data_IF_475183757412
#
_entry.id   IF_475183757412
#
_cell.length_a   1.000
_cell.length_b   1.000
_cell.length_c   1.000
_cell.angle_alpha   90.00
_cell.angle_beta   90.00
_cell.angle_gamma   90.00
#
_symmetry.space_group_name_H-M   'P 1'
#
loop_
_entity.id
_entity.type
_entity.pdbx_description
1 polymer ?
#
# COMPACT_ATOMS: atom_id res chain seq x y z
N UNK A 1 -39.42 -24.15 -0.88
CA UNK A 1 -40.36 -23.16 0.26
C UNK A 1 -40.59 -21.66 -0.68
N UNK A 2 -42.08 -21.75 -0.79
CA UNK A 2 -42.50 -20.36 -2.01
C UNK A 2 -42.13 -19.23 -1.71
N UNK A 3 -41.56 -18.54 -2.33
CA UNK A 3 -40.63 -17.00 -2.23
C UNK A 3 -42.32 -16.32 -1.77
N UNK A 4 -42.97 -16.36 -2.20
CA UNK A 4 -44.08 -15.36 -1.96
C UNK A 4 -44.57 -14.94 -0.63
N UNK A 5 -44.19 -15.71 0.41
CA UNK A 5 -44.55 -15.57 1.76
C UNK A 5 -43.48 -14.56 2.64
N UNK A 6 -42.42 -14.16 2.24
CA UNK A 6 -41.94 -13.40 2.87
C UNK A 6 -41.97 -12.12 2.61
N UNK A 7 -42.15 -11.40 3.61
CA UNK A 7 -42.17 -10.07 4.14
C UNK A 7 -41.40 -8.90 3.76
N UNK A 8 -41.35 -8.25 3.34
CA UNK A 8 -40.83 -6.88 2.06
C UNK A 8 -39.24 -6.51 3.01
N UNK A 9 -39.26 -6.63 4.48
CA UNK A 9 -38.26 -6.65 5.47
C UNK A 9 -37.03 -7.14 5.09
N UNK A 10 -37.26 -8.68 4.87
CA UNK A 10 -36.20 -9.76 4.74
C UNK A 10 -35.29 -9.70 3.39
N UNK A 11 -36.22 -9.02 2.57
CA UNK A 11 -35.62 -9.36 1.10
C UNK A 11 -34.75 -8.31 0.95
N UNK A 12 -35.11 -6.46 1.78
CA UNK A 12 -34.32 -5.74 1.54
C UNK A 12 -32.87 -5.76 2.49
N UNK A 13 -33.21 -6.49 3.98
CA UNK A 13 -31.76 -7.10 4.33
C UNK A 13 -31.18 -7.68 3.34
N UNK A 14 -31.59 -8.87 2.80
CA UNK A 14 -30.63 -9.90 2.10
C UNK A 14 -30.26 -8.89 0.78
N UNK A 15 -30.79 -7.78 0.49
CA UNK A 15 -29.90 -7.49 -1.02
C UNK A 15 -29.53 -6.39 -0.81
N UNK A 16 -29.28 -5.70 0.67
CA UNK A 16 -28.24 -4.70 1.36
C UNK A 16 -27.10 -5.69 1.84
N UNK A 17 -27.51 -6.64 2.65
CA UNK A 17 -26.13 -7.50 3.06
C UNK A 17 -25.10 -8.10 1.69
N UNK A 18 -26.08 -8.69 0.46
CA UNK A 18 -25.22 -8.82 -0.59
C UNK A 18 -24.14 -7.95 -1.18
N UNK A 19 -24.96 -6.57 -0.90
CA UNK A 19 -24.27 -5.19 -1.96
C UNK A 19 -23.19 -5.17 -0.94
N UNK A 20 -23.28 -4.97 0.28
CA UNK A 20 -22.23 -4.96 1.75
C UNK A 20 -21.10 -6.12 1.38
N UNK A 21 -21.45 -7.62 1.07
CA UNK A 21 -20.62 -8.40 1.00
C UNK A 21 -19.91 -8.06 -0.45
N UNK A 22 -20.13 -7.87 -1.42
CA UNK A 22 -19.40 -7.25 -2.44
C UNK A 22 -18.13 -6.52 -2.16
N UNK A 23 -18.95 -5.32 -1.87
CA UNK A 23 -17.94 -4.35 -1.11
C UNK A 23 -17.41 -4.85 0.03
N UNK A 24 -17.02 -5.41 0.81
CA UNK A 24 -16.84 -6.28 1.42
C UNK A 24 -15.33 -7.03 0.87
N UNK A 25 -15.60 -7.89 0.07
CA UNK A 25 -14.72 -8.68 -1.26
C UNK A 25 -13.61 -7.81 -1.60
N UNK A 26 -14.22 -6.42 -2.25
CA UNK A 26 -13.41 -5.57 -2.67
C UNK A 26 -12.45 -4.62 -2.10
N UNK A 27 -12.57 -4.67 -0.94
CA UNK A 27 -12.43 -3.81 0.26
C UNK A 27 -11.10 -4.60 0.64
N UNK A 28 -11.17 -6.01 0.92
CA UNK A 28 -10.13 -7.10 1.37
C UNK A 28 -9.49 -7.31 0.37
N UNK A 29 -9.79 -7.62 -0.79
CA UNK A 29 -8.85 -7.74 -2.14
C UNK A 29 -7.49 -6.35 -2.00
N UNK A 30 -8.37 -5.46 -1.96
CA UNK A 30 -7.78 -4.14 -2.20
C UNK A 30 -6.27 -3.96 -0.68
N UNK A 31 -6.97 -4.64 -0.01
CA UNK A 31 -5.76 -4.37 1.72
C UNK A 31 -5.06 -5.42 1.28
N UNK A 32 -5.17 -6.75 0.97
CA UNK A 32 -4.59 -7.93 0.32
C UNK A 32 -2.98 -7.25 -0.69
N UNK A 33 -3.79 -6.66 -1.82
CA UNK A 33 -2.93 -6.17 -2.53
C UNK A 33 -1.80 -5.28 -1.60
N UNK A 34 -2.03 -4.21 -1.43
CA UNK A 34 -1.80 -2.89 -0.68
C UNK A 34 -0.62 -4.02 0.17
N UNK A 35 -1.02 -4.65 0.98
CA UNK A 35 -0.23 -5.46 2.11
C UNK A 35 0.92 -6.32 1.55
N UNK A 36 0.55 -6.75 0.09
CA UNK A 36 2.05 -7.35 -0.29
C UNK A 36 2.71 -6.42 -0.54
N UNK A 37 2.48 -5.63 -1.52
CA UNK A 37 2.87 -4.39 -2.04
C UNK A 37 3.94 -3.68 -1.25
N UNK A 38 3.13 -3.41 -0.10
CA UNK A 38 4.13 -2.73 1.08
C UNK A 38 5.69 -3.73 1.62
N UNK A 39 5.03 -4.89 1.32
CA UNK A 39 6.27 -5.83 2.19
C UNK A 39 6.91 -6.09 1.34
N UNK A 40 6.91 -6.18 0.11
CA UNK A 40 8.36 -6.18 -1.11
C UNK A 40 9.12 -5.09 -0.91
N UNK A 41 7.78 -3.55 -1.05
CA UNK A 41 9.05 -2.53 -1.24
C UNK A 41 9.82 -2.28 0.07
N UNK A 42 9.25 -2.70 1.13
CA UNK A 42 9.99 -2.59 2.38
C UNK A 42 11.43 -3.49 2.56
N UNK A 43 11.26 -4.93 2.13
CA UNK A 43 12.52 -5.62 1.48
C UNK A 43 13.12 -4.66 0.99
N UNK A 44 13.11 -4.31 -0.56
CA UNK A 44 13.95 -3.32 -1.29
C UNK A 44 14.44 -2.26 -0.71
N UNK A 45 13.57 -1.58 -0.13
CA UNK A 45 14.14 -0.20 1.13
C UNK A 45 15.28 -0.68 2.22
N UNK A 46 14.91 -1.44 2.73
CA UNK A 46 14.93 -1.84 3.90
C UNK A 46 16.24 -3.06 3.77
N UNK A 47 16.29 -3.71 2.91
CA UNK A 47 17.19 -4.99 2.69
C UNK A 47 18.18 -4.61 1.49
N UNK A 48 17.69 -4.33 -0.16
CA UNK A 48 18.15 -4.82 -1.12
C UNK A 48 19.06 -3.35 -1.68
N UNK A 49 18.22 -2.31 -1.39
CA UNK A 49 19.01 -0.45 -1.50
C UNK A 49 20.53 -0.99 -0.35
N UNK A 50 20.32 -1.06 1.08
CA UNK A 50 21.75 -0.93 1.47
C UNK A 50 22.49 -1.67 1.82
N UNK A 51 22.04 -3.12 0.95
CA UNK A 51 23.36 -3.99 0.48
C UNK A 51 24.06 -3.93 -0.74
N UNK A 52 22.98 -3.41 -1.77
CA UNK A 52 23.79 -2.35 -3.04
C UNK A 52 24.38 -1.65 -2.21
N UNK A 53 24.33 -1.04 -1.48
CA UNK A 53 25.29 0.08 -1.21
C UNK A 53 26.32 -0.20 -0.52
N UNK A 54 26.67 -0.67 0.18
CA UNK A 54 27.22 -1.54 1.11
C UNK A 54 28.31 -2.34 0.05
N UNK A 55 27.82 -3.13 -0.53
CA UNK A 55 29.16 -3.60 -2.10
C UNK A 55 29.28 -2.94 -2.61
N UNK A 56 28.81 -1.69 -2.88
CA UNK A 56 29.72 -0.65 -3.12
C UNK A 56 30.78 0.16 -2.36
N UNK A 57 30.72 0.07 -1.56
CA UNK A 57 31.28 0.93 -0.34
C UNK A 57 32.77 -0.34 -0.34
N UNK A 58 32.07 -1.57 -0.01
CA UNK A 58 33.38 -2.25 -0.23
C UNK A 58 34.12 -2.41 -1.46
N UNK A 59 33.46 -2.36 -2.48
CA UNK A 59 34.23 -2.04 -3.39
C UNK A 59 35.28 -0.70 -3.82
N UNK A 60 34.61 0.39 -3.17
CA UNK A 60 35.48 1.49 -2.74
C UNK A 60 36.94 1.10 -2.28
N UNK A 61 36.55 0.84 -0.77
CA UNK A 61 37.17 0.55 0.18
C UNK A 61 38.93 -0.47 -0.61
N UNK A 62 38.32 -1.65 -1.01
CA UNK A 62 39.35 -2.24 -1.96
C UNK A 62 40.06 -1.39 -2.94
N UNK A 63 39.50 -0.86 -3.57
CA UNK A 63 40.36 -0.01 -4.77
C UNK A 63 41.01 1.08 -3.85
N UNK A 64 40.37 2.19 -2.62
CA UNK A 64 41.41 3.07 -1.63
C UNK A 64 42.39 2.04 -1.39
N UNK A 65 42.37 0.97 -0.36
CA UNK A 65 43.58 0.37 -0.43
C UNK A 65 44.43 -0.18 -1.44
N UNK A 66 43.83 -0.48 -2.45
CA UNK A 66 44.73 -1.02 -3.63
C UNK A 66 45.79 0.56 -4.15
N UNK A 67 45.10 1.31 -4.24
CA UNK A 67 45.82 2.77 -4.17
C UNK A 67 46.77 2.84 -4.08
N UNK A 68 46.53 3.02 -2.17
CA UNK A 68 47.71 3.06 -1.54
C UNK A 68 48.77 2.36 -1.07
N UNK A 69 48.41 0.64 -1.45
CA UNK A 69 49.40 -0.12 -1.65
C UNK A 69 50.21 -0.01 -2.46
N UNK A 70 49.70 0.63 -3.86
CA UNK A 70 50.72 1.05 -5.18
C UNK A 70 51.53 2.22 -5.06
N UNK A 71 50.91 3.10 -3.88
CA UNK A 71 51.89 4.33 -3.21
C UNK A 71 53.16 3.52 -2.23
N UNK A 72 52.51 2.30 -1.54
CA UNK A 72 54.17 1.90 -0.86
C UNK A 72 54.68 0.99 -2.05
N UNK A 73 54.12 0.46 -2.96
CA UNK A 73 55.46 0.10 -3.62
C UNK A 73 55.97 0.62 -4.64
N UNK A 74 55.85 1.93 -5.12
CA UNK A 74 56.53 3.32 -5.80
C UNK A 74 57.73 3.04 -4.92
N UNK A 75 58.84 2.98 -5.85
CA UNK A 75 60.23 3.25 -5.19
C UNK A 75 60.85 4.78 -5.18
N UNK A 76 59.56 5.76 -6.04
CA UNK A 76 59.66 7.40 -5.26
C UNK A 76 59.10 7.78 -4.36
N UNK A 77 58.47 7.38 -3.15
CA UNK A 77 57.74 7.67 -2.99
C UNK A 77 57.90 7.15 -1.42
N UNK A 78 59.26 7.22 -1.59
CA UNK A 78 60.25 6.55 0.33
C UNK A 78 59.94 7.95 1.33
N UNK A 79 59.81 9.06 1.20
CA UNK A 79 59.76 10.24 1.72
C UNK A 79 58.91 10.04 2.88
N UNK A 80 59.13 9.33 4.38
CA UNK A 80 58.48 9.34 5.30
C UNK A 80 57.05 9.70 5.65
N UNK A 81 56.77 11.08 5.05
CA UNK A 81 55.42 11.39 5.41
C UNK A 81 54.26 11.24 3.99
N UNK A 82 54.99 10.98 3.07
CA UNK A 82 54.09 10.12 2.32
C UNK A 82 53.89 8.77 2.00
N UNK A 83 54.76 7.90 2.91
CA UNK A 83 54.48 6.43 3.24
C UNK A 83 53.69 6.67 4.50
N UNK A 84 53.31 7.52 5.40
CA UNK A 84 52.75 7.77 6.75
C UNK A 84 51.22 7.70 5.82
N UNK A 85 50.92 8.50 4.99
CA UNK A 85 50.29 9.16 4.31
C UNK A 85 49.54 7.70 3.84
N UNK A 86 50.12 7.15 3.06
CA UNK A 86 49.71 5.72 2.31
C UNK A 86 49.21 4.77 3.46
N UNK A 87 49.83 4.31 4.97
CA UNK A 87 49.40 4.06 5.60
C UNK A 87 48.21 3.97 6.62
N UNK A 88 47.78 5.77 6.47
CA UNK A 88 46.58 6.02 7.22
C UNK A 88 45.28 6.14 5.95
N UNK A 89 45.76 6.61 4.85
CA UNK A 89 44.45 6.18 4.12
C UNK A 89 44.42 4.59 3.84
N UNK A 90 45.57 3.61 3.89
CA UNK A 90 44.46 2.02 4.21
C UNK A 90 43.74 1.79 5.30
N UNK A 91 44.71 2.43 6.89
CA UNK A 91 43.61 2.30 7.68
C UNK A 91 42.21 3.03 7.46
N UNK A 92 41.84 4.11 6.82
CA UNK A 92 40.89 4.77 6.67
C UNK A 92 39.79 3.98 6.28
N UNK A 93 40.68 3.04 4.75
CA UNK A 93 39.55 2.38 4.11
C UNK A 93 39.11 0.86 4.36
N UNK A 94 39.83 0.42 5.46
CA UNK A 94 39.52 -0.41 6.57
C UNK A 94 38.46 -0.56 7.27
N UNK A 95 38.32 0.83 7.88
CA UNK A 95 37.21 1.42 8.30
C UNK A 95 36.18 1.55 7.45
N UNK A 96 36.05 1.74 6.19
CA UNK A 96 34.80 1.85 5.35
C UNK A 96 34.29 0.65 5.17
N UNK A 97 35.22 -0.65 5.22
CA UNK A 97 34.95 -2.23 4.58
C UNK A 97 34.26 -2.58 6.02
N UNK A 98 35.29 -2.31 7.22
CA UNK A 98 34.36 -2.82 8.24
C UNK A 98 32.97 -2.33 8.46
N UNK A 99 32.73 -1.02 8.60
CA UNK A 99 31.45 -0.57 8.61
C UNK A 99 30.63 -1.21 7.38
N UNK A 100 31.23 -1.79 6.21
CA UNK A 100 29.49 -2.06 5.12
C UNK A 100 29.50 -3.70 5.67
N UNK A 101 30.62 -4.30 6.32
CA UNK A 101 30.45 -6.02 6.48
C UNK A 101 29.45 -5.89 7.72
N UNK A 102 29.69 -4.86 8.86
CA UNK A 102 28.28 -4.88 9.90
C UNK A 102 27.05 -4.37 9.34
N UNK A 103 26.69 -3.32 8.26
CA UNK A 103 25.67 -3.32 7.37
C UNK A 103 25.49 -4.28 6.89
N UNK A 104 25.83 -5.03 6.26
CA UNK A 104 25.68 -6.42 5.61
C UNK A 104 25.09 -7.45 6.46
N UNK A 105 26.12 -7.06 7.55
CA UNK A 105 25.39 -8.63 9.25
C UNK A 105 24.30 -8.49 9.59
N UNK A 106 23.96 -6.94 9.52
CA UNK A 106 22.53 -6.46 10.15
C UNK A 106 21.33 -7.05 9.00
N UNK A 107 21.35 -7.45 8.29
CA UNK A 107 20.24 -6.80 7.00
C UNK A 107 19.71 -8.36 7.30
N UNK A 108 18.53 -8.29 6.96
CA UNK A 108 17.50 -9.79 6.79
C UNK A 108 17.53 -10.02 5.72
N UNK A 109 18.28 -11.04 5.07
CA UNK A 109 18.69 -11.24 3.83
C UNK A 109 18.06 -12.77 3.61
N UNK A 110 17.58 -12.93 2.56
CA UNK A 110 17.35 -13.95 1.82
C UNK A 110 18.39 -15.31 2.01
N UNK A 111 18.03 -16.68 2.46
CA UNK A 111 19.14 -17.40 2.37
C UNK A 111 19.59 -17.31 0.76
N UNK A 112 18.95 -17.17 -0.29
CA UNK A 112 19.85 -16.90 -1.65
C UNK A 112 20.77 -15.65 -1.07
N UNK A 113 20.46 -14.92 -1.17
CA UNK A 113 21.58 -13.65 -0.93
C UNK A 113 22.49 -14.12 0.45
N UNK A 114 22.37 -14.69 1.46
CA UNK A 114 23.34 -14.89 2.65
C UNK A 114 24.23 -15.77 2.50
N UNK A 115 23.88 -16.64 1.00
CA UNK A 115 24.77 -18.13 0.64
C UNK A 115 25.76 -17.03 -0.48
N UNK A 116 25.29 -16.31 -1.28
CA UNK A 116 26.21 -15.75 -1.87
C UNK A 116 26.96 -14.52 -1.32
N UNK A 117 26.83 -14.00 -0.55
CA UNK A 117 27.70 -13.45 0.74
C UNK A 117 28.91 -14.42 1.33
N UNK A 118 28.41 -15.39 1.89
CA UNK A 118 29.18 -16.51 2.22
C UNK A 118 30.52 -17.01 1.34
N UNK A 119 29.88 -16.91 -0.45
CA UNK A 119 30.81 -17.67 -1.32
C UNK A 119 31.80 -16.32 -1.39
N UNK A 120 31.32 -15.40 -0.95
CA UNK A 120 32.38 -13.94 -1.26
C UNK A 120 33.26 -13.57 0.10
N UNK A 121 32.94 -14.40 1.28
CA UNK A 121 33.77 -14.23 2.50
C UNK A 121 35.07 -15.00 2.29
N UNK A 122 35.36 -15.88 1.64
CA UNK A 122 36.65 -16.39 1.39
C UNK A 122 37.63 -15.63 0.76
N UNK A 123 36.98 -14.83 -0.78
CA UNK A 123 37.71 -14.37 -1.66
C UNK A 123 38.04 -12.92 -1.06
N UNK A 124 37.03 -12.00 -0.29
CA UNK A 124 37.93 -11.06 0.33
C UNK A 124 39.02 -11.30 1.29
N UNK A 125 38.98 -12.74 2.38
CA UNK A 125 40.04 -12.80 3.18
C UNK A 125 41.10 -13.38 2.58
N UNK A 126 41.08 -13.81 1.25
CA UNK A 126 42.12 -14.70 0.35
C UNK A 126 43.53 -12.93 0.35
N UNK A 127 42.33 -12.02 -0.46
CA UNK A 127 42.74 -10.63 -0.68
C UNK A 127 43.25 -10.33 0.16
N UNK A 128 42.37 -9.83 1.65
CA UNK A 128 42.87 -9.14 2.46
C UNK A 128 44.23 -9.75 3.49
N UNK A 129 44.41 -11.05 2.96
CA UNK A 129 46.04 -11.48 3.24
C UNK A 129 46.81 -11.56 3.11
N UNK A 130 46.68 -11.57 1.36
CA UNK A 130 48.13 -10.80 0.30
C UNK A 130 48.17 -9.52 0.43
N UNK A 131 46.78 -8.44 1.15
CA UNK A 131 47.24 -7.25 0.68
C UNK A 131 48.69 -6.86 2.29
N UNK A 132 48.07 -7.48 3.66
CA UNK A 132 49.15 -7.74 5.10
C UNK A 132 50.07 -8.09 4.61
N UNK A 133 50.43 -9.17 3.38
CA UNK A 133 51.67 -9.22 3.30
C UNK A 133 52.65 -8.32 2.55
N UNK A 134 51.79 -7.66 1.10
CA UNK A 134 52.09 -6.63 0.80
C UNK A 134 52.48 -5.03 1.74
N UNK A 135 52.02 -4.87 2.55
CA UNK A 135 52.00 -4.09 3.89
C UNK A 135 53.00 -4.43 4.75
N UNK A 136 53.24 -5.38 5.32
CA UNK A 136 54.20 -5.96 6.22
C UNK A 136 56.30 -6.20 5.80
N UNK A 137 55.67 -6.50 4.65
CA UNK A 137 57.19 -6.24 3.50
C UNK A 137 57.55 -4.97 3.31
N UNK A 138 56.69 -4.20 3.06
CA UNK A 138 56.80 -2.21 3.07
C UNK A 138 56.95 -2.05 4.15
N UNK A 139 56.42 -1.70 5.04
CA UNK A 139 56.77 -1.63 6.30
C UNK A 139 58.70 -2.35 6.48
N UNK A 140 59.08 -3.16 6.45
CA UNK A 140 59.97 -3.64 6.91
C UNK A 140 61.16 -2.85 6.24
N UNK A 141 60.76 -2.80 4.71
CA UNK A 141 61.73 -1.78 3.80
C UNK A 141 62.00 -0.64 4.35
N UNK A 142 60.63 0.02 5.31
CA UNK A 142 61.04 1.08 5.42
C UNK A 142 61.72 1.67 7.06
N UNK A 143 61.94 0.16 7.55
CA UNK A 143 63.05 -0.14 8.43
C UNK A 143 64.06 -0.35 7.98
N UNK A 144 64.47 -0.87 7.38
CA UNK A 144 65.71 -1.07 6.61
C UNK A 144 66.57 0.40 6.00
N UNK A 145 65.31 1.31 5.39
CA UNK A 145 65.89 2.58 4.80
C UNK A 145 66.17 3.43 5.73
N UNK A 146 65.42 3.82 6.98
CA UNK A 146 65.65 4.20 8.50
C UNK A 146 67.17 3.78 8.76
N UNK A 147 67.54 2.42 8.99
CA UNK A 147 68.30 2.30 9.46
C UNK A 147 69.82 2.71 8.68
N UNK A 148 69.12 3.48 8.00
CA UNK A 148 70.37 4.00 6.87
C UNK A 148 71.04 3.23 5.71
N UNK A 149 70.29 2.21 5.25
CA UNK A 149 70.40 1.50 3.80
C UNK A 149 70.07 2.15 2.80
N UNK A 150 71.27 3.10 1.78
CA UNK A 150 70.85 3.87 0.91
C UNK A 150 69.57 2.90 -0.24
N UNK A 151 68.98 3.64 -0.93
CA UNK A 151 68.02 3.12 -1.89
C UNK A 151 68.13 2.61 -3.27
N UNK A 152 69.39 2.05 -3.02
CA UNK A 152 70.38 1.80 -4.34
C UNK A 152 70.97 0.54 -4.36
N UNK A 153 70.83 0.26 -2.51
CA UNK A 153 71.98 -0.53 -1.95
C UNK A 153 71.12 -2.10 -2.67
N UNK A 154 71.82 -3.54 -2.56
CA UNK A 154 71.14 -4.81 -3.17
C UNK A 154 70.25 -5.20 -1.91
N UNK A 155 70.72 -4.71 -0.48
CA UNK A 155 69.40 -5.09 0.33
C UNK A 155 68.35 -4.47 -0.06
N UNK A 156 68.20 -3.59 0.00
CA UNK A 156 66.92 -2.32 -0.76
C UNK A 156 66.28 -2.81 -2.07
N UNK A 157 67.33 -3.43 -3.38
CA UNK A 157 66.84 -4.05 -4.52
C UNK A 157 65.88 -5.23 -4.22
N UNK A 158 66.70 -5.86 -3.41
CA UNK A 158 65.92 -7.42 -3.38
C UNK A 158 64.71 -7.31 -2.59
N UNK A 159 64.16 -6.96 -1.79
CA UNK A 159 63.02 -6.36 -0.90
C UNK A 159 61.93 -5.53 -2.19
N UNK A 160 62.43 -4.51 -2.38
CA UNK A 160 61.57 -4.01 -3.37
C UNK A 160 61.11 -5.13 -4.79
N UNK A 161 61.93 -6.17 -4.97
CA UNK A 161 61.41 -7.17 -6.02
C UNK A 161 60.03 -8.10 -5.31
N UNK A 162 60.55 -8.38 -4.18
CA UNK A 162 59.93 -9.32 -3.33
C UNK A 162 58.21 -8.40 -2.92
N UNK A 163 57.94 -7.53 -2.66
CA UNK A 163 57.68 -6.11 -2.42
C UNK A 163 56.29 -6.07 -4.00
N UNK A 164 57.67 -6.33 -4.77
CA UNK A 164 56.29 -5.66 -5.95
C UNK A 164 55.86 -7.08 -6.31
N UNK A 165 56.61 -8.15 -6.19
CA UNK A 165 55.93 -9.58 -6.61
C UNK A 165 54.36 -9.95 -5.86
N UNK A 166 54.37 -9.73 -4.23
CA UNK A 166 53.65 -9.76 -3.29
C UNK A 166 52.27 -8.60 -4.34
N UNK A 167 52.67 -7.93 -4.62
CA UNK A 167 51.70 -6.68 -4.79
C UNK A 167 50.76 -6.73 -6.26
N UNK A 168 51.65 -8.03 -7.14
CA UNK A 168 51.20 -8.98 -8.34
C UNK A 168 49.69 -9.63 -8.07
N UNK A 169 50.42 -10.58 -7.06
CA UNK A 169 49.42 -11.19 -6.25
C UNK A 169 48.38 -11.02 -5.71
N UNK A 170 48.19 -9.63 -4.85
CA UNK A 170 47.47 -9.10 -4.34
C UNK A 170 47.01 -8.76 -5.32
N UNK A 171 47.19 -7.81 -6.83
CA UNK A 171 46.53 -6.99 -7.73
C UNK A 171 45.38 -9.24 -8.23
N UNK A 172 45.92 -9.71 -8.62
CA UNK A 172 44.96 -10.80 -8.92
C UNK A 172 43.97 -11.08 -7.82
N UNK A 173 44.15 -11.41 -6.56
CA UNK A 173 43.35 -11.19 -5.55
C UNK A 173 42.58 -10.15 -5.61
N UNK A 174 42.39 -8.92 -6.07
CA UNK A 174 41.68 -8.04 -5.88
C UNK A 174 40.84 -8.11 -7.08
N UNK A 175 41.20 -8.13 -8.30
CA UNK A 175 40.32 -8.56 -9.27
C UNK A 175 39.58 -9.78 -9.31
N UNK A 176 39.62 -10.60 -8.34
CA UNK A 176 38.82 -11.71 -8.01
C UNK A 176 37.60 -10.71 -7.04
N UNK A 177 37.69 -10.47 -6.29
CA UNK A 177 36.98 -9.31 -5.38
C UNK A 177 35.92 -8.78 -5.95
N UNK A 178 36.97 -7.55 -6.87
CA UNK A 178 36.09 -6.69 -8.23
C UNK A 178 34.86 -7.53 -8.73
N UNK A 179 35.63 -8.56 -9.52
CA UNK A 179 34.32 -9.63 -10.16
C UNK A 179 33.61 -10.28 -9.54
N UNK A 180 33.26 -10.84 -8.39
CA UNK A 180 32.56 -11.37 -7.21
C UNK A 180 31.67 -10.26 -6.90
N UNK A 181 32.25 -8.72 -6.49
CA UNK A 181 31.18 -8.33 -6.24
C UNK A 181 30.18 -7.24 -7.46
N UNK A 182 31.09 -7.27 -8.64
CA UNK A 182 30.19 -7.08 -9.70
C UNK A 182 28.83 -8.28 -9.33
N UNK A 183 29.35 -9.12 -9.45
CA UNK A 183 28.31 -10.50 -9.57
C UNK A 183 27.29 -10.33 -8.70
N UNK A 184 27.63 -10.24 -7.11
CA UNK A 184 26.87 -9.83 -6.25
C UNK A 184 25.78 -8.48 -6.31
N UNK A 185 26.77 -7.51 -6.88
CA UNK A 185 25.36 -6.34 -7.09
C UNK A 185 24.50 -6.24 -8.50
N UNK A 186 24.78 -7.45 -9.41
CA UNK A 186 24.50 -8.12 -10.44
C UNK A 186 22.98 -8.83 -10.21
N UNK A 187 23.17 -9.79 -9.28
CA UNK A 187 22.02 -10.51 -7.95
C UNK A 187 20.98 -9.67 -7.36
N UNK A 188 21.51 -8.78 -6.76
CA UNK A 188 20.91 -8.01 -6.15
C UNK A 188 19.91 -7.35 -6.95
N UNK A 189 20.05 -6.27 -8.16
CA UNK A 189 19.72 -6.16 -9.01
C UNK A 189 18.41 -6.29 -9.80
N UNK A 190 18.73 -8.46 -9.94
CA UNK A 190 18.14 -9.01 -10.75
C UNK A 190 16.61 -9.13 -9.03
N UNK A 191 17.11 -9.56 -8.42
CA UNK A 191 15.98 -10.32 -6.85
C UNK A 191 15.25 -8.87 -6.93
N UNK A 192 15.65 -7.38 -7.29
CA UNK A 192 15.02 -6.42 -6.64
C UNK A 192 14.12 -6.32 -8.19
N UNK A 193 14.35 -6.36 -9.47
CA UNK A 193 13.63 -6.75 -10.83
C UNK A 193 12.25 -7.60 -10.68
N UNK A 194 12.77 -9.04 -10.16
CA UNK A 194 11.96 -9.79 -9.50
C UNK A 194 11.06 -9.68 -8.65
N UNK A 195 11.38 -8.52 -7.75
CA UNK A 195 10.30 -8.53 -6.48
C UNK A 195 9.25 -7.15 -7.25
N UNK A 196 9.82 -6.45 -7.72
CA UNK A 196 9.32 -5.24 -8.37
C UNK A 196 8.34 -6.10 -9.29
N UNK A 197 8.02 -6.82 -10.33
CA UNK A 197 7.63 -7.34 -11.01
C UNK A 197 6.41 -8.14 -10.63
N UNK A 198 6.49 -8.77 -9.57
CA UNK A 198 5.89 -9.69 -8.54
C UNK A 198 4.90 -8.32 -8.24
N UNK A 199 5.27 -7.55 -7.15
CA UNK A 199 4.40 -6.35 -6.73
C UNK A 199 3.43 -6.00 -7.81
N UNK A 200 4.31 -5.54 -8.91
CA UNK A 200 2.99 -4.80 -10.04
C UNK A 200 1.87 -6.02 -10.61
N UNK A 201 1.91 -7.20 -10.52
CA UNK A 201 1.60 -8.26 -11.34
C UNK A 201 0.48 -8.92 -10.26
N UNK A 202 0.77 -8.39 -8.67
CA UNK A 202 0.09 -9.11 -7.94
C UNK A 202 -1.26 -7.51 -7.60
N UNK A 203 -0.67 -5.98 -7.96
CA UNK A 203 -1.22 -5.02 -7.77
C UNK A 203 -2.43 -5.24 -8.88
N UNK A 204 -2.01 -5.17 -10.48
CA UNK A 204 -2.49 -5.29 -11.56
C UNK A 204 -3.75 -6.40 -11.43
N UNK A 205 -3.50 -7.46 -10.54
CA UNK A 205 -4.61 -8.34 -10.32
C UNK A 205 -5.78 -8.18 -9.21
N UNK A 206 -5.30 -7.42 -8.23
CA UNK A 206 -6.06 -6.98 -7.56
C UNK A 206 -6.96 -5.79 -7.85
N UNK A 207 -6.57 -4.74 -9.01
CA UNK A 207 -7.24 -3.78 -9.65
C UNK A 207 -8.22 -4.49 -10.78
N UNK A 208 -7.62 -5.67 -11.53
CA UNK A 208 -8.72 -6.29 -12.28
C UNK A 208 -9.81 -6.71 -11.55
N UNK A 209 -9.43 -7.74 -10.68
CA UNK A 209 -10.51 -8.35 -9.65
C UNK A 209 -11.50 -7.32 -9.25
N UNK A 210 -11.12 -6.15 -8.43
CA UNK A 210 -11.89 -4.88 -7.97
C UNK A 210 -12.94 -4.53 -9.11
N UNK A 211 -12.06 -4.23 -10.40
CA UNK A 211 -13.28 -3.80 -11.60
C UNK A 211 -14.37 -4.92 -11.66
N UNK A 212 -13.61 -6.05 -11.82
CA UNK A 212 -14.99 -7.15 -11.92
C UNK A 212 -15.69 -7.03 -10.75
N UNK A 213 -15.55 -7.24 -9.89
CA UNK A 213 -16.22 -7.27 -8.56
C UNK A 213 -16.85 -5.63 -8.50
N UNK A 214 -16.85 -4.62 -9.24
CA UNK A 214 -17.10 -3.21 -8.83
C UNK A 214 -18.25 -3.29 -9.99
N UNK A 215 -18.29 -3.98 -11.23
CA UNK A 215 -19.00 -4.11 -12.17
C UNK A 215 -19.91 -5.37 -11.89
N UNK A 216 -19.86 -5.93 -11.22
CA UNK A 216 -20.28 -6.62 -10.75
C UNK A 216 -21.85 -6.64 -9.63
N UNK A 217 -21.09 -5.88 -8.77
CA UNK A 217 -21.87 -5.26 -7.75
C UNK A 217 -23.03 -3.84 -7.96
N UNK A 218 -22.60 -3.29 -9.24
CA UNK A 218 -23.39 -2.37 -9.71
C UNK A 218 -24.49 -3.05 -10.19
N UNK A 219 -24.26 -4.03 -11.35
CA UNK A 219 -25.44 -4.68 -11.69
C UNK A 219 -26.27 -5.77 -10.94
N UNK A 220 -25.67 -6.34 -10.10
CA UNK A 220 -26.46 -7.14 -8.80
C UNK A 220 -27.38 -6.17 -8.11
N UNK A 221 -26.49 -4.40 -7.94
CA UNK A 221 -27.48 -3.48 -7.18
C UNK A 221 -28.78 -3.44 -7.75
N UNK A 222 -28.37 -2.62 -9.61
CA UNK A 222 -29.57 -2.52 -9.98
C UNK A 222 -30.71 -3.54 -10.54
N UNK A 223 -30.18 -4.84 -10.53
CA UNK A 223 -31.17 -5.95 -11.24
C UNK A 223 -32.18 -6.21 -9.50
N UNK A 224 -31.32 -6.01 -8.02
CA UNK A 224 -31.89 -6.33 -6.70
C UNK A 224 -32.51 -4.83 -6.81
N UNK A 225 -32.46 -3.29 -7.21
CA UNK A 225 -33.44 -2.51 -6.99
C UNK A 225 -34.78 -2.20 -8.11
N UNK A 226 -34.33 -2.94 -9.15
CA UNK A 226 -35.37 -3.49 -10.48
C UNK A 226 -36.80 -4.39 -9.60
N UNK A 227 -35.67 -5.82 -9.09
CA UNK A 227 -36.84 -6.74 -9.06
C UNK A 227 -37.65 -6.07 -7.22
N UNK A 228 -37.30 -5.24 -6.55
CA UNK A 228 -37.54 -4.99 -4.94
C UNK A 228 -38.94 -3.76 -5.62
N UNK A 229 -38.26 -2.82 -6.43
CA UNK A 229 -39.13 -1.87 -7.47
C UNK A 229 -40.44 -2.63 -7.52
N UNK A 230 -40.15 -3.57 -8.94
CA UNK A 230 -40.93 -4.32 -9.57
C UNK A 230 -42.16 -4.64 -8.85
N UNK A 231 -41.91 -5.31 -7.42
CA UNK A 231 -42.39 -6.47 -6.84
C UNK A 231 -42.83 -5.65 -5.47
N UNK A 232 -42.56 -4.98 -4.90
CA UNK A 232 -42.98 -4.41 -3.51
C UNK A 232 -44.00 -3.15 -3.87
N UNK A 233 -43.25 -2.22 -4.81
CA UNK A 233 -44.12 -0.99 -5.48
C UNK A 233 -45.45 -1.15 -6.01
N UNK A 234 -45.42 -2.21 -6.70
CA UNK A 234 -46.73 -2.68 -7.42
C UNK A 234 -47.42 -3.37 -6.74
N UNK A 235 -47.20 -4.23 -5.63
CA UNK A 235 -48.33 -4.82 -4.30
C UNK A 235 -48.58 -3.65 -3.78
N UNK A 236 -48.09 -2.72 -3.18
CA UNK A 236 -48.31 -1.88 -2.33
C UNK A 236 -49.45 -0.50 -3.37
N UNK A 237 -49.11 -0.35 -4.15
CA UNK A 237 -49.94 0.57 -5.09
C UNK A 237 -50.85 -0.33 -5.64
N UNK A 238 -50.73 -1.14 -6.23
CA UNK A 238 -52.29 -2.27 -6.22
C UNK A 238 -53.10 -2.63 -5.09
N UNK A 239 -52.60 -2.34 -3.62
CA UNK A 239 -53.33 -2.40 -2.77
C UNK A 239 -53.80 -0.78 -1.65
N UNK A 240 -53.12 -0.11 -2.52
CA UNK A 240 -53.80 1.58 -1.93
C UNK A 240 -54.42 1.84 -3.07
N UNK A 241 -54.55 1.61 -4.82
CA UNK A 241 -55.27 1.54 -5.55
C UNK A 241 -57.09 1.10 -5.42
N UNK A 242 -56.55 -0.50 -5.03
CA UNK A 242 -57.83 -1.29 -4.79
C UNK A 242 -58.28 -0.28 -3.71
N UNK A 243 -57.44 0.23 -2.33
CA UNK A 243 -58.49 0.74 -1.41
C UNK A 243 -59.04 2.33 -1.44
N UNK A 244 -57.69 2.79 -2.52
CA UNK A 244 -58.95 4.30 -3.23
C UNK A 244 -60.19 3.98 -4.58
N UNK A 245 -60.04 2.95 -4.96
CA UNK A 245 -61.03 2.65 -5.74
C UNK A 245 -62.41 1.89 -5.20
N UNK A 246 -62.34 1.07 -4.39
CA UNK A 246 -63.18 0.63 -3.27
C UNK A 246 -63.66 1.48 -2.52
N UNK A 247 -63.01 2.99 -1.94
CA UNK A 247 -63.46 3.82 -1.49
C UNK A 247 -64.62 4.92 -1.95
N UNK A 248 -64.06 5.05 -3.79
CA UNK A 248 -64.49 6.15 -4.69
C UNK A 248 -65.98 5.23 -5.26
N UNK A 249 -65.83 3.76 -4.90
CA UNK A 249 -66.81 2.95 -5.57
C UNK A 249 -68.17 2.79 -4.38
N UNK A 250 -67.94 3.16 -3.49
CA UNK A 250 -68.65 3.13 -2.13
C UNK A 250 -69.13 3.94 -1.77
N UNK A 251 -68.26 5.12 -1.57
CA UNK A 251 -68.89 6.49 -1.46
C UNK A 251 -68.46 7.74 -1.84
N UNK A 252 -68.22 7.43 -3.38
CA UNK A 252 -67.83 8.74 -4.26
C UNK A 252 -68.63 8.92 -4.85
N UNK A 253 -68.74 10.27 -5.66
CA UNK A 253 -69.49 10.81 -6.98
C UNK A 253 -69.15 9.74 -7.99
N UNK A 254 -70.18 9.98 -8.70
CA UNK A 254 -70.27 9.52 -10.45
C UNK A 254 -68.79 10.47 -10.90
N UNK A 255 -68.68 11.17 -10.84
CA UNK A 255 -67.47 12.15 -11.21
C UNK A 255 -65.81 11.27 -11.08
N UNK A 256 -65.67 10.71 -9.17
CA UNK A 256 -64.90 10.51 -8.68
C UNK A 256 -64.48 9.18 -9.01
N UNK A 257 -65.52 8.73 -9.25
CA UNK A 257 -65.76 7.19 -9.66
C UNK A 257 -64.88 7.20 -11.37
N UNK A 258 -65.36 7.57 -11.87
CA UNK A 258 -64.75 8.01 -13.16
C UNK A 258 -63.18 8.52 -13.52
N UNK A 259 -62.47 9.27 -12.49
CA UNK A 259 -61.80 9.81 -12.62
C UNK A 259 -60.69 8.24 -11.72
N UNK A 260 -61.09 7.88 -10.90
CA UNK A 260 -59.74 7.24 -9.81
C UNK A 260 -59.46 6.24 -10.66
N UNK A 261 -59.22 5.30 -12.12
CA UNK A 261 -58.52 4.68 -12.89
C UNK A 261 -57.51 5.78 -13.49
N UNK A 262 -57.80 6.77 -13.67
CA UNK A 262 -57.05 7.65 -14.30
C UNK A 262 -56.02 8.36 -13.33
N UNK A 263 -56.00 8.52 -12.59
CA UNK A 263 -55.51 9.07 -11.11
C UNK A 263 -54.37 7.95 -10.89
N UNK A 264 -54.86 6.84 -10.71
CA UNK A 264 -54.00 5.55 -10.60
C UNK A 264 -53.05 5.54 -11.31
N UNK A 265 -53.22 5.67 -12.61
CA UNK A 265 -52.28 5.65 -13.55
C UNK A 265 -51.15 6.52 -13.68
N UNK A 266 -51.65 8.26 -13.13
CA UNK A 266 -50.62 9.35 -13.40
C UNK A 266 -49.92 8.92 -12.04
N UNK A 267 -50.01 9.00 -11.13
CA UNK A 267 -49.60 8.75 -9.90
C UNK A 267 -48.30 7.75 -9.96
N UNK A 268 -48.51 6.40 -10.20
CA UNK A 268 -47.51 5.35 -10.73
C UNK A 268 -46.07 6.27 -11.83
N UNK A 269 -46.60 6.37 -12.65
CA UNK A 269 -46.10 6.45 -14.19
C UNK A 269 -45.08 7.93 -13.66
N UNK A 270 -45.41 8.70 -13.32
CA UNK A 270 -44.54 9.86 -12.68
C UNK A 270 -44.16 10.15 -11.32
N UNK A 271 -44.57 9.46 -11.02
CA UNK A 271 -44.29 9.42 -9.19
C UNK A 271 -42.38 8.36 -9.07
N UNK A 272 -42.62 7.31 -10.08
CA UNK A 272 -41.39 6.59 -10.14
C UNK A 272 -40.24 6.90 -11.13
N UNK A 273 -40.59 7.82 -11.58
CA UNK A 273 -39.34 8.70 -13.15
C UNK A 273 -39.05 9.77 -12.10
N UNK A 274 -39.36 10.52 -11.65
CA UNK A 274 -39.46 12.04 -10.55
C UNK A 274 -38.47 10.98 -9.46
N UNK A 275 -38.99 9.83 -8.64
CA UNK A 275 -38.14 9.91 -7.80
C UNK A 275 -36.64 8.92 -8.42
N UNK A 276 -36.81 8.50 -9.50
CA UNK A 276 -35.46 8.16 -10.25
C UNK A 276 -34.61 9.48 -10.74
N UNK A 277 -35.14 10.26 -11.17
CA UNK A 277 -34.62 11.48 -11.43
C UNK A 277 -33.56 12.01 -9.80
N UNK A 278 -34.47 12.11 -8.71
CA UNK A 278 -33.91 12.51 -7.57
C UNK A 278 -32.97 11.54 -7.12
N UNK A 279 -33.02 10.48 -6.97
CA UNK A 279 -31.97 9.08 -7.29
C UNK A 279 -30.74 9.61 -7.79
N UNK A 280 -30.70 9.83 -9.44
CA UNK A 280 -29.62 10.27 -10.15
C UNK A 280 -28.78 10.94 -9.68
N UNK A 281 -29.55 12.51 -9.45
CA UNK A 281 -28.52 13.43 -8.92
C UNK A 281 -28.46 13.22 -8.04
N UNK A 282 -28.79 12.68 -5.94
CA UNK A 282 -28.37 12.32 -5.04
C UNK A 282 -26.97 11.84 -5.44
N UNK A 283 -27.08 10.78 -6.44
CA UNK A 283 -25.77 9.58 -6.79
C UNK A 283 -24.58 11.09 -7.07
N UNK A 284 -25.14 11.89 -8.05
CA UNK A 284 -23.78 13.21 -8.33
C UNK A 284 -23.76 13.51 -7.18
N UNK A 285 -24.52 14.02 -6.48
CA UNK A 285 -23.98 15.35 -5.27
C UNK A 285 -23.19 14.26 -4.51
N UNK A 286 -23.10 13.07 -4.16
CA UNK A 286 -23.07 12.46 -2.79
C UNK A 286 -21.35 11.90 -3.15
N UNK A 287 -21.05 11.31 -4.63
CA UNK A 287 -20.12 11.15 -5.53
C UNK A 287 -18.75 12.32 -5.64
N UNK A 288 -19.59 13.68 -5.80
CA UNK A 288 -18.24 14.73 -5.79
C UNK A 288 -17.95 15.10 -4.60
N UNK A 289 -19.42 15.04 -3.91
CA UNK A 289 -18.81 15.39 -2.06
C UNK A 289 -17.93 14.57 -1.47
N UNK A 290 -17.81 12.90 -1.69
CA UNK A 290 -16.44 12.24 -1.22
C UNK A 290 -15.68 12.17 -2.05
N UNK A 291 -15.36 12.48 -3.30
CA UNK A 291 -14.71 13.20 -4.08
C UNK A 291 -13.54 13.80 -3.83
N UNK A 292 -14.18 14.93 -3.52
CA UNK A 292 -13.51 16.28 -3.36
C UNK A 292 -13.14 16.33 -1.46
N UNK A 293 -13.84 15.31 -0.62
CA UNK A 293 -13.33 15.15 0.17
C UNK A 293 -12.12 13.87 1.01
N UNK A 294 -11.83 13.09 -0.03
CA UNK A 294 -10.71 11.91 -0.31
C UNK A 294 -9.50 13.07 -0.49
N UNK A 295 -9.60 13.77 -1.83
CA UNK A 295 -8.57 15.49 -1.80
C UNK A 295 -7.82 15.98 -0.90
N UNK A 296 -9.23 16.38 0.18
CA UNK A 296 -8.95 17.20 1.22
C UNK A 296 -8.72 16.49 2.80
N UNK A 297 -8.43 15.26 2.83
CA UNK A 297 -8.07 14.11 3.74
C UNK A 297 -9.25 13.65 4.55
N UNK A 298 -10.31 14.36 4.19
CA UNK A 298 -11.96 14.59 5.30
C UNK A 298 -12.61 13.12 5.05
N UNK A 299 -11.93 12.34 4.47
CA UNK A 299 -12.99 11.29 3.76
C UNK A 299 -14.27 10.40 5.32
N UNK A 300 -13.91 10.58 6.09
CA UNK A 300 -14.34 9.95 7.30
C UNK A 300 -15.65 10.77 7.65
N UNK A 301 -15.11 12.57 7.84
CA UNK A 301 -15.84 13.28 8.27
C UNK A 301 -17.21 13.74 7.39
N UNK A 302 -16.66 13.65 6.14
CA UNK A 302 -17.11 13.45 5.13
C UNK A 302 -18.73 12.91 4.57
N UNK A 303 -18.18 11.24 5.00
CA UNK A 303 -19.53 10.54 5.32
C UNK A 303 -19.97 10.22 6.42
N UNK A 304 -19.56 10.88 7.49
CA UNK A 304 -20.55 10.43 8.63
C UNK A 304 -21.29 11.95 8.92
N UNK A 305 -20.99 13.27 7.83
CA UNK A 305 -22.11 14.15 7.85
C UNK A 305 -23.36 13.79 6.95
N UNK A 306 -22.66 12.94 5.74
CA UNK A 306 -23.62 12.74 4.03
C UNK A 306 -24.63 11.50 5.01
N UNK A 307 -24.06 10.69 5.68
CA UNK A 307 -25.22 9.52 6.68
C UNK A 307 -25.78 10.17 7.39
N UNK A 308 -25.31 11.47 8.41
CA UNK A 308 -26.33 11.99 9.62
C UNK A 308 -27.54 12.42 8.75
N UNK A 309 -27.09 13.05 7.48
CA UNK A 309 -28.30 13.94 6.51
C UNK A 309 -29.57 12.75 6.31
N UNK A 310 -28.76 11.95 5.52
CA UNK A 310 -29.72 10.77 5.29
C UNK A 310 -30.61 9.97 6.01
N UNK A 311 -30.01 9.99 7.43
CA UNK A 311 -31.03 9.16 8.83
C UNK A 311 -31.49 10.79 9.46
N UNK A 312 -31.40 11.38 9.21
CA UNK A 312 -32.24 12.60 9.71
C UNK A 312 -32.95 13.39 8.49
N UNK A 313 -33.47 13.07 7.32
CA UNK A 313 -34.64 13.01 6.38
C UNK A 313 -35.32 11.80 6.95
N UNK A 314 -34.78 10.28 7.23
CA UNK A 314 -35.69 9.27 7.51
C UNK A 314 -36.49 9.70 8.73
N UNK A 315 -35.97 10.24 9.56
CA UNK A 315 -36.33 10.21 10.64
C UNK A 315 -37.46 11.59 11.13
N UNK A 316 -37.49 12.42 9.91
CA UNK A 316 -38.68 13.18 9.48
C UNK A 316 -39.85 12.29 8.73
N UNK A 317 -39.49 11.88 8.13
CA UNK A 317 -40.60 10.91 7.15
C UNK A 317 -41.27 10.05 7.85
N UNK A 318 -39.99 9.23 8.96
CA UNK A 318 -41.14 8.19 9.67
C UNK A 318 -41.90 9.05 10.84
N UNK A 319 -41.76 10.23 11.14
CA UNK A 319 -42.66 11.20 12.29
C UNK A 319 -43.63 11.35 11.19
N UNK A 320 -43.39 12.04 10.10
CA UNK A 320 -44.89 11.81 9.54
C UNK A 320 -45.90 10.94 9.41
N UNK A 321 -45.53 9.83 8.84
CA UNK A 321 -45.87 8.56 8.35
C UNK A 321 -46.60 7.59 10.21
N UNK A 322 -45.82 8.30 11.08
CA UNK A 322 -45.91 8.20 12.69
C UNK A 322 -47.81 8.70 12.92
N UNK A 323 -47.35 10.25 12.69
CA UNK A 323 -48.61 11.09 12.75
C UNK A 323 -50.23 11.16 12.43
N UNK A 324 -49.51 10.22 10.94
CA UNK A 324 -50.78 10.03 10.28
C UNK A 324 -51.66 8.71 10.37
N UNK A 325 -50.56 8.06 10.95
CA UNK A 325 -50.71 6.04 11.44
C UNK A 325 -51.76 6.30 12.94
N UNK A 326 -51.62 7.42 13.68
CA UNK A 326 -51.60 7.99 14.52
C UNK A 326 -53.35 8.53 14.49
N UNK A 327 -53.40 9.29 13.36
CA UNK A 327 -54.55 9.81 13.13
C UNK A 327 -55.50 8.66 12.95
N UNK A 328 -55.48 7.47 11.97
CA UNK A 328 -56.10 6.73 11.90
C UNK A 328 -55.98 4.96 13.09
N UNK A 329 -55.79 5.78 14.04
CA UNK A 329 -55.55 4.96 15.30
C UNK A 329 -54.89 3.52 15.05
N UNK A 330 -53.70 3.40 13.92
CA UNK A 330 -53.25 2.48 13.83
C UNK A 330 -51.91 2.75 14.26
N UNK A 331 -51.91 2.82 15.90
CA UNK A 331 -50.33 3.26 16.42
C UNK A 331 -49.87 2.06 17.08
N UNK A 332 -48.41 1.47 17.07
CA UNK A 332 -47.93 0.51 17.51
C UNK A 332 -46.54 0.87 18.29
N UNK A 333 -45.79 0.53 18.47
CA UNK A 333 -44.67 0.74 19.30
C UNK A 333 -43.65 1.01 18.12
N UNK A 334 -43.52 0.51 17.17
CA UNK A 334 -42.51 0.84 15.97
C UNK A 334 -42.68 2.23 15.28
N UNK A 335 -43.94 2.76 15.55
CA UNK A 335 -43.76 3.56 15.20
C UNK A 335 -43.48 4.70 16.38
N UNK A 336 -42.94 4.73 17.30
CA UNK A 336 -42.21 5.30 18.04
C UNK A 336 -40.24 4.95 17.59
N UNK A 337 -40.47 3.79 18.24
CA UNK A 337 -38.82 2.85 18.27
C UNK A 337 -38.10 3.10 16.59
N UNK A 338 -38.68 3.31 15.71
CA UNK A 338 -37.84 3.92 14.12
C UNK A 338 -37.98 4.94 14.03
N UNK A 339 -38.29 5.62 14.61
CA UNK A 339 -38.00 7.39 14.41
C UNK A 339 -37.44 7.84 15.59
N UNK A 340 -37.23 7.17 16.75
CA UNK A 340 -36.11 7.30 17.85
C UNK A 340 -35.35 6.78 17.30
N UNK A 341 -34.53 5.88 16.77
CA UNK A 341 -33.50 4.67 16.82
C UNK A 341 -32.99 6.01 15.26
N UNK A 342 -33.59 6.68 14.19
CA UNK A 342 -33.52 7.39 13.50
C UNK A 342 -32.57 8.00 14.06
N UNK A 343 -33.26 9.08 15.12
CA UNK A 343 -32.41 10.46 15.35
C UNK A 343 -31.70 10.29 16.08
N UNK A 344 -31.00 8.82 16.52
CA UNK A 344 -30.08 8.67 17.47
C UNK A 344 -28.58 8.29 16.54
N UNK A 345 -28.69 7.71 15.19
CA UNK A 345 -28.04 7.15 13.92
C UNK A 345 -27.67 8.86 13.82
N UNK A 346 -28.70 9.61 13.38
CA UNK A 346 -28.52 11.04 13.46
C UNK A 346 -27.18 11.70 14.16
N UNK A 347 -27.81 11.70 15.69
CA UNK A 347 -26.77 12.69 16.57
C UNK A 347 -25.19 12.19 16.87
N UNK A 348 -25.89 10.21 16.28
CA UNK A 348 -23.93 9.74 16.85
C UNK A 348 -23.27 10.19 15.52
N UNK A 349 -23.84 10.30 14.32
CA UNK A 349 -22.79 10.56 13.23
C UNK A 349 -22.41 11.91 13.59
N UNK A 350 -23.76 12.54 13.69
CA UNK A 350 -23.49 14.35 13.76
C UNK A 350 -22.16 14.60 14.46
N UNK A 351 -21.96 13.98 15.64
CA UNK A 351 -21.13 14.17 16.72
C UNK A 351 -20.01 13.37 16.26
N UNK A 352 -20.15 12.40 15.30
CA UNK A 352 -18.25 11.91 15.47
C UNK A 352 -17.91 12.28 14.40
N UNK A 353 -18.54 13.35 13.35
CA UNK A 353 -17.90 14.50 12.24
C UNK A 353 -17.80 15.53 13.13
N UNK A 354 -18.26 15.81 14.07
CA UNK A 354 -17.31 16.99 14.39
C UNK A 354 -16.15 16.91 15.60
N UNK A 355 -16.00 15.46 16.11
CA UNK A 355 -14.85 15.19 16.90
C UNK A 355 -13.29 15.12 16.12
N UNK A 356 -13.45 14.55 14.90
CA UNK A 356 -12.51 14.50 13.67
C UNK A 356 -11.75 16.03 13.26
N UNK A 357 -12.23 17.07 13.83
CA UNK A 357 -11.73 18.15 13.41
C UNK A 357 -10.87 18.36 14.61
N UNK A 358 -10.33 17.54 15.06
CA UNK A 358 -9.56 18.29 16.44
C UNK A 358 -8.20 17.31 16.44
N UNK A 359 -8.08 15.89 15.72
CA UNK A 359 -7.08 15.46 15.47
C UNK A 359 -5.68 16.77 14.68
N UNK A 360 -5.00 17.01 15.26
CA UNK A 360 -4.06 18.21 15.22
C UNK A 360 -2.79 17.38 13.59
N UNK A 361 -2.80 18.18 12.66
CA UNK A 361 -1.66 17.32 12.03
C UNK A 361 -0.46 17.49 12.85
N UNK A 362 0.03 16.09 13.07
CA UNK A 362 1.55 15.87 13.10
C UNK A 362 2.13 15.21 12.38
#
# INVERSE_FOLDING_TARGET
MKLEQIRIKPRLIGAFLLVAFIAGLIGWRGIAGLKFAKQEYDRVAEVHLPSVEAFSRLQTAMYGIWVAERGLVNRRMMAPDIRQAQYRFINRYWDVANESWKTLESLDMSEEAKKRLEEFRPIWAEWKSKHEQVVSLSREKDRLVAAGNSLKSDVIAKIDDTVFKASLDTRQAALAVSDKLEELVKAENEDVAAATAAMDASMASAVRTGVVLMLLGVAVAIALGVFIAFWAVRGAINAIAEALTMNAALMGTPTEQFQAPFVRNAVDRFGAVILGILSVLMVVVVEHYYRTGVEAGQLWRRFALATAVEFGVLFVALTIQTIFLGALGLFTIWSVVLPAGALAVTVLLSWAARRDGHAAPS
#
